data_IF_534219995465
#
_entry.id   IF_534219995465
#
_cell.length_a   1.000
_cell.length_b   1.000
_cell.length_c   1.000
_cell.angle_alpha   90.00
_cell.angle_beta   90.00
_cell.angle_gamma   90.00
#
_symmetry.space_group_name_H-M   'P 1'
#
loop_
_entity.id
_entity.type
_entity.pdbx_description
1 polymer ?
#
# COMPACT_ATOMS: atom_id res chain seq x y z
N UNK A 1 -34.62 -2.93 7.39
CA UNK A 1 -33.09 -2.84 7.19
C UNK A 1 -32.73 -3.91 6.76
N UNK A 2 -32.40 -3.96 5.30
CA UNK A 2 -31.57 -5.29 4.18
C UNK A 2 -30.06 -5.15 4.72
N UNK A 3 -30.07 -6.67 5.27
CA UNK A 3 -28.85 -7.15 5.91
C UNK A 3 -27.71 -7.25 5.22
N UNK A 4 -27.46 -6.31 4.50
CA UNK A 4 -26.44 -6.16 3.03
C UNK A 4 -25.65 -4.84 2.79
N UNK A 5 -26.00 -3.83 3.72
CA UNK A 5 -24.85 -2.41 3.79
C UNK A 5 -23.56 -2.73 4.88
N UNK A 6 -22.63 -2.50 3.77
CA UNK A 6 -21.20 -2.03 4.70
C UNK A 6 -20.58 -1.29 4.11
N UNK A 7 -19.43 -0.56 4.30
CA UNK A 7 -18.94 0.63 4.29
C UNK A 7 -17.19 0.08 4.57
N UNK A 8 -16.67 0.78 3.56
CA UNK A 8 -15.78 0.87 3.10
C UNK A 8 -15.15 2.01 2.30
N UNK A 9 -14.24 3.00 3.48
CA UNK A 9 -13.55 4.13 2.87
C UNK A 9 -12.59 3.73 3.25
N UNK A 10 -10.97 4.95 2.44
CA UNK A 10 -10.08 5.05 3.33
C UNK A 10 -9.92 5.59 4.80
N UNK A 11 -11.07 5.60 5.23
CA UNK A 11 -10.69 5.85 6.54
C UNK A 11 -11.78 4.96 7.78
N UNK A 12 -13.10 4.76 7.20
CA UNK A 12 -13.60 3.80 8.00
C UNK A 12 -13.95 2.61 6.93
N UNK A 13 -13.85 1.45 8.07
CA UNK A 13 -14.57 -0.25 7.81
C UNK A 13 -15.30 -0.32 8.77
N UNK A 14 -16.85 -0.81 8.27
CA UNK A 14 -18.01 -1.10 9.41
C UNK A 14 -18.62 -2.06 8.36
N UNK A 15 -19.33 -2.89 9.48
CA UNK A 15 -20.23 -3.82 9.01
C UNK A 15 -19.23 -5.57 8.39
N UNK A 16 -20.17 -6.51 8.18
CA UNK A 16 -19.61 -7.55 7.78
C UNK A 16 -19.30 -7.17 5.76
N UNK A 17 -18.23 -7.26 5.56
CA UNK A 17 -17.57 -7.12 4.42
C UNK A 17 -17.37 -7.67 3.58
N UNK A 18 -18.73 -7.98 2.46
CA UNK A 18 -18.73 -8.88 1.13
C UNK A 18 -17.51 -8.62 0.21
N UNK A 19 -16.61 -9.41 0.53
CA UNK A 19 -15.86 -8.56 -0.41
C UNK A 19 -15.61 -9.67 -2.33
N UNK A 20 -16.47 -9.80 -2.04
CA UNK A 20 -17.14 -10.55 -4.03
C UNK A 20 -17.49 -9.12 -4.23
N UNK A 21 -18.65 -8.18 -3.49
CA UNK A 21 -19.45 -6.93 -4.05
C UNK A 21 -18.37 -5.62 -3.72
N UNK A 22 -17.48 -5.74 -3.07
CA UNK A 22 -16.53 -4.80 -3.02
C UNK A 22 -15.71 -4.49 -4.23
N UNK A 23 -14.93 -5.89 -4.90
CA UNK A 23 -14.34 -6.26 -5.74
C UNK A 23 -15.10 -5.94 -6.89
N UNK A 24 -17.12 -6.05 -7.25
CA UNK A 24 -17.58 -5.53 -8.46
C UNK A 24 -17.73 -3.47 -8.08
N UNK A 25 -17.88 -3.72 -7.23
CA UNK A 25 -18.38 -2.52 -6.54
C UNK A 25 -17.19 -1.29 -6.84
N UNK A 26 -15.80 -1.58 -6.47
CA UNK A 26 -14.37 -1.16 -6.87
C UNK A 26 -14.12 -1.26 -7.89
N UNK A 27 -14.89 -2.06 -9.29
CA UNK A 27 -14.39 -2.37 -10.49
C UNK A 27 -12.86 -2.82 -10.46
N UNK A 28 -12.18 -3.70 -9.55
CA UNK A 28 -11.28 -4.02 -9.35
C UNK A 28 -11.22 -5.96 -10.10
N UNK A 29 -10.26 -6.43 -10.27
CA UNK A 29 -9.93 -7.94 -11.07
C UNK A 29 -10.03 -8.93 -9.65
N UNK A 30 -10.02 -10.39 -9.62
CA UNK A 30 -9.75 -11.10 -8.28
C UNK A 30 -8.39 -11.45 -8.72
N UNK A 31 -7.45 -12.00 -7.70
CA UNK A 31 -5.84 -12.64 -8.10
C UNK A 31 -6.76 -14.28 -8.30
N UNK A 32 -6.87 -14.28 -9.89
CA UNK A 32 -6.89 -15.89 -10.26
C UNK A 32 -6.00 -16.80 -10.41
N UNK A 33 -6.39 -17.74 -10.07
CA UNK A 33 -5.45 -19.22 -9.39
C UNK A 33 -4.50 -19.35 -10.99
N UNK A 34 -4.35 -18.77 -11.70
CA UNK A 34 -3.73 -18.64 -13.34
C UNK A 34 -2.29 -17.66 -12.81
N UNK A 35 -3.22 -16.09 -12.17
CA UNK A 35 -1.84 -15.42 -11.66
C UNK A 35 -1.05 -15.62 -10.97
N UNK A 36 -2.04 -16.10 -9.99
CA UNK A 36 -0.82 -17.11 -8.73
C UNK A 36 -0.23 -18.28 -9.23
N UNK A 37 -0.16 -18.93 -10.07
CA UNK A 37 1.14 -19.61 -10.83
C UNK A 37 2.17 -18.85 -11.88
N UNK A 38 1.95 -17.70 -12.18
CA UNK A 38 2.58 -16.80 -12.76
C UNK A 38 3.62 -16.34 -11.48
N UNK A 39 2.72 -15.83 -11.03
CA UNK A 39 3.66 -15.40 -9.57
C UNK A 39 4.74 -16.43 -8.96
N UNK A 40 4.65 -17.72 -8.61
CA UNK A 40 5.04 -18.17 -8.24
C UNK A 40 6.05 -18.68 -9.04
N UNK A 41 5.90 -19.07 -10.36
CA UNK A 41 6.96 -19.08 -11.35
C UNK A 41 8.04 -18.43 -11.70
N UNK A 42 7.85 -16.86 -11.44
CA UNK A 42 8.48 -15.87 -11.63
C UNK A 42 9.41 -15.53 -10.29
N UNK A 43 8.96 -15.82 -9.06
CA UNK A 43 9.43 -15.67 -7.84
C UNK A 43 9.83 -16.95 -7.16
N UNK A 44 9.94 -18.30 -7.50
CA UNK A 44 10.15 -19.74 -7.00
C UNK A 44 9.51 -20.34 -5.66
N UNK A 45 8.19 -19.21 -5.33
CA UNK A 45 7.26 -19.39 -4.18
C UNK A 45 6.42 -19.01 -4.34
N UNK A 46 4.96 -19.37 -4.04
CA UNK A 46 3.96 -18.73 -3.68
C UNK A 46 3.86 -18.22 -2.59
N UNK A 47 3.87 -16.91 -2.05
CA UNK A 47 3.10 -16.29 -0.48
C UNK A 47 1.94 -16.89 0.79
N UNK A 48 2.34 -17.51 1.70
CA UNK A 48 1.12 -17.99 2.22
C UNK A 48 -0.06 -16.72 2.24
N UNK A 49 0.39 -15.79 2.29
CA UNK A 49 -0.91 -14.72 2.05
C UNK A 49 -1.47 -14.53 0.74
N UNK A 50 -1.01 -15.10 -0.46
CA UNK A 50 -1.84 -15.28 -1.43
C UNK A 50 -2.34 -16.14 -1.86
N UNK A 51 -1.84 -17.23 -1.71
CA UNK A 51 -2.55 -18.70 -1.16
C UNK A 51 -3.66 -18.78 -0.56
N UNK A 52 -3.68 -18.16 0.55
CA UNK A 52 -4.37 -17.78 1.79
C UNK A 52 -6.07 -16.89 1.29
N UNK A 53 -5.62 -16.12 -0.02
CA UNK A 53 -6.66 -15.12 -0.29
C UNK A 53 -6.31 -14.07 0.79
N UNK A 54 -5.54 -13.51 1.20
CA UNK A 54 -5.46 -12.38 2.25
C UNK A 54 -4.89 -11.21 1.04
N UNK A 55 -4.51 -11.20 0.14
CA UNK A 55 -4.32 -9.96 -0.70
C UNK A 55 -5.53 -11.58 -1.83
N UNK A 56 -6.75 -10.69 -2.10
CA UNK A 56 -7.53 -11.27 -2.88
C UNK A 56 -8.19 -10.78 -4.18
N UNK A 57 -7.63 -9.53 -4.41
CA UNK A 57 -7.89 -8.22 -5.67
C UNK A 57 -6.62 -7.97 -5.84
N UNK A 58 -6.44 -7.25 -7.49
CA UNK A 58 -5.45 -6.21 -8.21
C UNK A 58 -6.42 -5.65 -9.17
N UNK A 59 -5.60 -4.51 -9.56
CA UNK A 59 -5.67 -3.93 -11.33
C UNK A 59 -3.71 -3.93 -11.54
N UNK A 60 -4.33 -4.79 -13.13
CA UNK A 60 -2.73 -4.31 -13.85
C UNK A 60 -1.98 -5.17 -13.10
N UNK A 61 -2.26 -6.36 -12.20
CA UNK A 61 -0.97 -7.42 -11.83
C UNK A 61 -0.20 -8.15 -12.79
N UNK A 62 -1.62 -8.38 -13.87
CA UNK A 62 -1.34 -9.37 -15.47
C UNK A 62 -0.25 -8.46 -16.09
N UNK A 63 -0.27 -7.31 -16.30
CA UNK A 63 0.64 -6.05 -17.15
C UNK A 63 2.04 -5.90 -16.42
N UNK A 64 2.08 -5.96 -15.03
CA UNK A 64 3.02 -5.73 -14.43
C UNK A 64 4.10 -7.22 -14.41
N UNK A 65 3.23 -8.50 -14.17
CA UNK A 65 4.06 -9.36 -14.51
C UNK A 65 4.80 -9.57 -15.65
N UNK A 66 3.98 -9.32 -16.97
CA UNK A 66 4.37 -9.83 -18.49
C UNK A 66 5.38 -8.59 -18.61
N UNK A 67 5.26 -6.93 -18.36
CA UNK A 67 6.97 -6.76 -18.06
C UNK A 67 8.18 -6.91 -17.37
N UNK A 68 7.98 -7.74 -16.29
CA UNK A 68 8.60 -8.06 -16.09
C UNK A 68 9.51 -9.25 -16.15
N UNK A 69 8.44 -9.81 -16.71
CA UNK A 69 9.14 -11.53 -18.00
C UNK A 69 9.86 -10.53 -18.87
N UNK A 70 9.51 -9.72 -19.81
CA UNK A 70 10.26 -9.23 -20.85
C UNK A 70 11.65 -8.24 -20.29
N UNK A 71 11.55 -8.40 -19.27
CA UNK A 71 13.68 -7.62 -18.85
C UNK A 71 13.00 -5.92 -18.39
N UNK A 72 11.69 -5.99 -18.45
CA UNK A 72 11.47 -4.28 -18.03
C UNK A 72 11.12 -3.51 -16.29
N UNK A 73 11.72 -2.40 -15.91
CA UNK A 73 11.63 -2.18 -14.68
C UNK A 73 10.81 -2.00 -13.95
N UNK A 74 9.87 -2.38 -12.91
CA UNK A 74 8.59 -2.07 -12.04
C UNK A 74 9.25 -1.35 -10.87
N UNK A 75 8.57 -1.12 -9.84
CA UNK A 75 8.88 -0.52 -8.39
C UNK A 75 7.79 -0.73 -7.92
N UNK A 76 8.19 -0.96 -6.55
CA UNK A 76 6.52 -0.78 -5.45
C UNK A 76 6.49 0.53 -5.03
N UNK A 77 5.45 0.77 -4.71
CA UNK A 77 4.98 2.03 -4.02
C UNK A 77 3.71 1.49 -2.70
N UNK A 78 3.98 1.56 -1.62
CA UNK A 78 3.05 1.64 -0.15
C UNK A 78 3.68 2.75 0.61
N UNK A 79 2.71 2.92 2.14
CA UNK A 79 2.88 3.95 2.74
C UNK A 79 2.26 3.73 4.21
N UNK A 80 2.33 4.41 4.89
CA UNK A 80 1.59 4.52 6.50
C UNK A 80 1.47 6.08 6.54
N UNK A 81 0.33 6.29 7.10
CA UNK A 81 -0.49 7.53 7.83
C UNK A 81 0.11 7.15 9.55
N UNK A 82 1.07 8.26 9.89
CA UNK A 82 1.65 7.72 11.29
C UNK A 82 0.06 8.45 12.34
N UNK A 83 -0.65 7.67 12.16
CA UNK A 83 -1.59 8.48 13.54
C UNK A 83 -1.82 8.01 14.86
N UNK A 84 -0.56 7.21 14.96
CA UNK A 84 -0.29 6.19 16.47
C UNK A 84 0.51 5.06 16.06
N UNK A 85 0.73 3.82 17.07
CA UNK A 85 1.82 3.12 17.18
C UNK A 85 0.94 1.97 15.94
N UNK A 86 2.00 1.36 15.85
CA UNK A 86 2.04 0.28 14.69
C UNK A 86 1.18 -1.09 15.30
N UNK A 87 0.34 -1.34 14.54
CA UNK A 87 -0.05 -2.92 15.15
C UNK A 87 -0.55 -3.89 14.31
N UNK A 88 -0.72 -5.31 14.59
CA UNK A 88 -0.42 -6.53 13.32
C UNK A 88 -0.82 -6.25 12.09
N UNK A 89 -2.29 -5.52 11.92
CA UNK A 89 -2.96 -5.28 10.83
C UNK A 89 -2.09 -4.16 10.00
N UNK A 90 -1.14 -3.55 10.63
CA UNK A 90 -0.02 -2.30 9.48
C UNK A 90 1.03 -3.54 8.91
N UNK A 91 1.48 -4.44 9.93
CA UNK A 91 2.25 -5.27 8.98
C UNK A 91 2.37 -6.26 8.22
N UNK A 92 0.85 -7.01 7.50
CA UNK A 92 0.33 -7.62 7.15
C UNK A 92 0.78 -6.65 5.35
N UNK A 93 0.59 -5.33 5.10
CA UNK A 93 0.69 -5.09 3.89
C UNK A 93 2.61 -5.30 3.81
N UNK A 94 3.35 -4.75 4.56
CA UNK A 94 4.56 -4.26 4.57
C UNK A 94 5.34 -5.46 4.39
N UNK A 95 4.75 -6.79 5.16
CA UNK A 95 5.59 -8.02 5.09
C UNK A 95 5.41 -8.87 3.68
N UNK A 96 3.90 -8.60 3.03
CA UNK A 96 4.18 -8.76 1.78
C UNK A 96 4.49 -7.71 0.69
N UNK A 97 4.73 -6.93 0.95
CA UNK A 97 5.37 -5.60 0.06
C UNK A 97 7.30 -6.34 0.27
N UNK A 98 7.90 -6.51 1.28
CA UNK A 98 8.74 -7.26 1.47
C UNK A 98 8.98 -8.11 0.85
N UNK A 99 8.58 -9.15 0.65
CA UNK A 99 8.21 -10.52 -0.11
C UNK A 99 8.35 -10.22 -1.34
N UNK A 100 7.86 -9.05 -1.89
CA UNK A 100 7.55 -8.80 -3.57
C UNK A 100 9.23 -8.27 -3.58
N UNK A 101 9.65 -7.14 -2.66
CA UNK A 101 10.84 -6.69 -3.14
C UNK A 101 11.90 -7.73 -3.54
N UNK A 102 11.74 -8.58 -2.40
CA UNK A 102 13.13 -9.87 -2.33
C UNK A 102 13.03 -10.86 -3.69
N UNK A 103 12.08 -10.93 -3.96
CA UNK A 103 11.67 -11.70 -5.02
C UNK A 103 11.39 -11.22 -6.57
N UNK A 104 11.48 -9.96 -6.14
CA UNK A 104 11.37 -9.31 -7.70
C UNK A 104 12.26 -8.41 -7.84
N UNK A 105 13.42 -7.96 -6.96
CA UNK A 105 14.72 -7.93 -6.85
C UNK A 105 14.27 -6.20 -6.89
N UNK A 106 13.61 -5.24 -6.81
CA UNK A 106 13.21 -4.03 -6.98
C UNK A 106 12.60 -2.84 -6.12
N UNK A 107 13.02 -1.89 -6.38
CA UNK A 107 13.07 -0.77 -5.97
C UNK A 107 11.56 -0.32 -5.00
N UNK A 108 12.06 -0.25 -3.69
CA UNK A 108 10.88 0.22 -3.09
C UNK A 108 10.60 1.74 -2.79
N UNK A 109 9.49 2.24 -2.56
CA UNK A 109 9.46 4.12 -2.58
C UNK A 109 8.35 3.39 -0.89
N UNK A 110 8.69 4.03 -0.02
CA UNK A 110 7.53 4.01 1.27
C UNK A 110 7.42 5.53 1.99
N UNK A 111 5.98 5.94 1.36
CA UNK A 111 5.52 7.14 2.07
C UNK A 111 5.02 7.15 3.43
N UNK A 112 5.38 8.11 3.93
CA UNK A 112 4.87 8.61 5.52
C UNK A 112 4.23 9.96 5.15
N UNK A 113 2.44 9.60 5.60
CA UNK A 113 1.95 10.68 5.11
C UNK A 113 1.82 11.87 6.50
N UNK A 114 2.88 11.88 6.82
CA UNK A 114 2.68 13.14 7.86
C UNK A 114 1.95 14.17 8.53
N UNK A 115 1.90 15.00 7.40
CA UNK A 115 0.60 15.93 6.39
C UNK A 115 -0.80 15.76 6.62
N UNK A 116 -1.06 14.15 6.23
CA UNK A 116 -2.43 13.61 6.22
C UNK A 116 -3.13 13.60 7.38
N UNK A 117 -2.23 12.72 8.43
CA UNK A 117 -2.78 12.98 9.76
C UNK A 117 -2.94 14.34 10.60
N UNK A 118 -1.76 14.99 9.94
CA UNK A 118 -1.82 16.15 10.68
C UNK A 118 -3.35 17.23 10.48
N UNK A 119 -3.90 17.27 9.27
CA UNK A 119 -4.73 18.29 8.45
C UNK A 119 -6.17 17.44 8.79
N UNK A 120 -6.29 15.98 9.04
CA UNK A 120 -7.50 15.13 9.06
C UNK A 120 -8.26 14.86 10.77
N UNK A 121 -6.79 15.30 11.64
CA UNK A 121 -6.92 15.57 13.00
C UNK A 121 -6.77 16.82 13.64
N UNK A 122 -8.23 17.21 13.79
CA UNK A 122 -8.25 18.43 15.44
C UNK A 122 -7.24 18.43 16.11
N UNK A 123 -7.39 16.49 17.09
CA UNK A 123 -6.77 17.07 18.03
C UNK A 123 -5.11 16.71 17.83
N UNK A 124 -4.44 16.79 17.11
CA UNK A 124 -3.05 16.19 17.32
C UNK A 124 -2.03 17.43 16.78
N UNK A 125 -1.33 17.91 17.47
CA UNK A 125 -0.46 18.93 16.92
C UNK A 125 0.68 18.08 16.30
N UNK A 126 1.43 19.00 15.29
CA UNK A 126 2.80 18.46 14.42
C UNK A 126 3.93 17.83 15.20
N UNK A 127 4.05 18.42 16.49
CA UNK A 127 5.18 17.09 17.41
C UNK A 127 4.48 15.99 17.62
N UNK A 128 2.95 16.02 17.92
CA UNK A 128 2.68 14.48 18.02
C UNK A 128 2.54 13.80 16.85
N UNK A 129 1.97 14.10 15.43
CA UNK A 129 2.27 13.21 14.63
C UNK A 129 3.70 13.25 14.19
N UNK A 130 4.67 14.30 14.99
CA UNK A 130 6.32 13.86 14.29
C UNK A 130 6.85 12.84 15.61
N UNK A 131 6.55 12.87 16.16
CA UNK A 131 6.77 11.18 17.52
C UNK A 131 6.32 10.19 16.48
N UNK A 132 5.21 10.20 16.23
CA UNK A 132 4.57 8.65 15.63
C UNK A 132 5.25 8.32 14.47
N UNK A 133 5.69 9.47 13.67
CA UNK A 133 6.42 9.75 12.60
C UNK A 133 7.64 8.64 12.78
N UNK A 134 8.70 9.43 13.51
CA UNK A 134 9.81 8.16 14.07
C UNK A 134 9.69 6.92 14.77
N UNK A 135 8.66 6.84 15.34
CA UNK A 135 7.94 5.39 15.57
C UNK A 135 8.13 4.36 14.87
N UNK A 136 7.33 5.00 14.09
CA UNK A 136 6.48 3.94 12.75
C UNK A 136 7.54 3.84 11.90
N UNK A 137 8.77 4.35 11.44
CA UNK A 137 9.95 4.57 10.96
C UNK A 137 10.40 3.46 11.33
N UNK A 138 10.43 3.30 12.55
CA UNK A 138 11.65 2.32 12.95
C UNK A 138 10.85 0.87 13.32
N UNK A 139 9.68 0.88 13.22
CA UNK A 139 9.08 -0.36 12.42
C UNK A 139 9.01 -0.63 11.57
N UNK A 140 8.71 0.30 10.12
CA UNK A 140 8.86 -0.24 8.96
C UNK A 140 10.61 -0.84 8.93
N UNK A 141 11.45 -0.42 9.45
CA UNK A 141 12.89 -0.89 8.97
C UNK A 141 12.97 -1.98 10.00
N UNK A 142 12.56 -2.14 11.30
CA UNK A 142 12.69 -3.30 11.49
C UNK A 142 11.59 -4.63 10.63
N UNK A 143 10.83 -4.59 9.57
CA UNK A 143 10.23 -5.60 8.55
C UNK A 143 11.49 -6.16 7.64
N UNK A 144 12.74 -5.25 7.88
CA UNK A 144 13.81 -5.66 6.63
C UNK A 144 13.97 -5.48 5.55
N UNK A 145 13.13 -4.70 5.00
CA UNK A 145 13.64 -4.17 3.55
C UNK A 145 14.89 -3.43 3.41
N UNK A 146 15.32 -4.16 2.28
CA UNK A 146 16.45 -4.09 1.59
C UNK A 146 17.08 -2.22 1.12
N UNK A 147 17.95 -1.70 2.56
CA UNK A 147 18.12 -0.54 2.56
C UNK A 147 18.74 0.47 1.34
N UNK A 148 19.76 -0.57 0.37
CA UNK A 148 20.12 -0.19 -0.88
C UNK A 148 18.93 0.56 -1.90
N UNK A 149 17.71 -0.70 -1.72
CA UNK A 149 16.93 -0.08 -2.67
C UNK A 149 15.56 0.10 -2.02
N UNK A 150 15.16 0.49 -0.65
CA UNK A 150 14.23 1.58 -0.47
C UNK A 150 14.42 2.93 -0.02
N UNK A 151 13.54 3.34 -0.38
CA UNK A 151 13.70 4.80 -0.27
C UNK A 151 12.04 5.20 0.62
N UNK A 152 12.25 5.78 2.22
CA UNK A 152 11.68 6.35 2.75
C UNK A 152 11.61 7.90 2.54
N UNK A 153 9.86 8.16 2.30
CA UNK A 153 9.73 9.57 2.28
C UNK A 153 8.93 10.15 2.81
N UNK A 154 8.85 10.92 3.94
CA UNK A 154 8.04 11.88 4.60
C UNK A 154 7.49 13.30 4.34
N UNK A 155 6.36 13.10 3.61
CA UNK A 155 5.27 14.04 3.37
C UNK A 155 5.83 15.82 3.47
N UNK A 156 6.04 16.12 4.85
CA UNK A 156 6.13 17.81 5.41
C UNK A 156 7.76 17.24 4.76
N UNK A 157 8.73 16.72 4.96
CA UNK A 157 10.31 17.00 4.54
C UNK A 157 10.74 16.99 3.33
N UNK A 158 9.92 16.19 2.29
CA UNK A 158 10.11 15.68 0.96
C UNK A 158 9.04 16.72 -0.36
N UNK A 159 8.13 17.35 0.61
CA UNK A 159 7.45 18.15 -0.35
C UNK A 159 7.57 18.76 -1.55
N UNK A 160 9.38 19.50 -1.29
CA UNK A 160 10.13 19.71 -2.74
C UNK A 160 9.55 18.61 -3.94
N UNK A 161 10.20 17.51 -3.32
CA UNK A 161 9.98 16.64 -4.96
C UNK A 161 8.43 16.18 -5.13
N UNK A 162 7.67 16.09 -3.98
CA UNK A 162 6.18 15.20 -4.32
C UNK A 162 5.28 16.29 -4.66
N UNK A 163 5.52 17.78 -4.41
CA UNK A 163 4.69 18.91 -4.62
C UNK A 163 4.58 19.16 -6.49
N UNK A 164 5.83 19.52 -6.94
CA UNK A 164 4.96 19.56 -8.74
C UNK A 164 4.66 18.31 -9.16
N UNK A 165 4.86 17.17 -8.91
CA UNK A 165 3.98 15.42 -9.23
C UNK A 165 2.62 15.93 -8.91
N UNK A 166 2.09 16.19 -7.57
CA UNK A 166 1.17 15.93 -7.44
C UNK A 166 0.17 17.66 -7.61
N UNK A 167 0.74 18.41 -8.42
CA UNK A 167 0.27 19.50 -9.29
C UNK A 167 -0.02 18.81 -10.87
N UNK A 168 0.37 18.40 -11.50
CA UNK A 168 0.17 17.76 -12.70
C UNK A 168 -1.48 16.88 -11.91
N UNK A 169 -1.57 15.81 -10.93
CA UNK A 169 -2.22 14.84 -10.86
C UNK A 169 -3.63 16.71 -10.05
N UNK A 170 -3.56 17.12 -9.28
CA UNK A 170 -4.40 18.13 -8.60
C UNK A 170 -5.42 18.88 -10.29
N UNK A 171 -4.55 19.21 -10.88
CA UNK A 171 -4.89 19.95 -12.28
C UNK A 171 -6.02 19.17 -13.06
N UNK A 172 -6.05 17.60 -12.43
CA UNK A 172 -7.15 16.54 -13.59
C UNK A 172 -7.92 16.43 -12.08
N UNK A 173 -7.94 16.62 -11.17
CA UNK A 173 -9.00 15.97 -10.26
C UNK A 173 -9.82 17.10 -9.69
N UNK A 174 -11.53 17.10 -9.86
CA UNK A 174 -12.28 18.25 -9.86
C UNK A 174 -12.79 18.21 -8.10
N UNK A 175 -12.97 19.10 -8.23
CA UNK A 175 -13.78 19.46 -6.69
C UNK A 175 -15.08 18.48 -6.33
N UNK A 176 -15.89 18.11 -7.78
CA UNK A 176 -17.82 17.70 -7.62
C UNK A 176 -17.64 16.15 -7.43
#
# INVERSE_FOLDING_TARGET
>A
MSVDEFTVTPWSVEGNVDYEKLVQKFGTEKISPELQKRVEKITGELHPMLKLGYFFSHRDLDKVLTEYEKGNKFYLYTGRGPSGLVHMGHLLPWIFTKYLQDKFDVNLIFQITDDEKFLYSDEKSFDDVSKYTKENILDIIAVGFNPKKTKILIDTKDIKRIYPISLEIAKRITYS
#
